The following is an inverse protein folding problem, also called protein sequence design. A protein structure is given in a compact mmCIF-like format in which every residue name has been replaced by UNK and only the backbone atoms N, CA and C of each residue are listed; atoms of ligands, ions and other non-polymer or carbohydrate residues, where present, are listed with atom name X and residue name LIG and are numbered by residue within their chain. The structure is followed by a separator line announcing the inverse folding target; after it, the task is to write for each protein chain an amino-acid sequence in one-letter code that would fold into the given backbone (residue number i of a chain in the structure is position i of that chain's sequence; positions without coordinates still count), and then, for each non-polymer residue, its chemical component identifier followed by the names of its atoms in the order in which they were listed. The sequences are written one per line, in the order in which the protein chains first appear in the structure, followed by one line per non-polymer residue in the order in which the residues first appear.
data_IF_943788256072
#
_entry.id   IF_943788256072
#
_cell.length_a   1.000
_cell.length_b   1.000
_cell.length_c   1.000
_cell.angle_alpha   90.00
_cell.angle_beta   90.00
_cell.angle_gamma   90.00
#
_symmetry.space_group_name_H-M   'P 1'
#
loop_
_entity.id
_entity.type
_entity.pdbx_description
1 polymer ?
#
# COMPACT_ATOMS: atom_id res chain seq x y z
N UNK A 1 -12.77 -13.72 3.57
CA UNK A 1 -12.30 -13.85 3.91
C UNK A 1 -11.14 -14.37 2.93
N UNK A 2 -9.75 -13.56 3.02
CA UNK A 2 -8.75 -13.51 1.69
C UNK A 2 -8.19 -14.65 1.68
N UNK A 3 -7.99 -15.51 0.55
CA UNK A 3 -7.12 -16.97 0.73
C UNK A 3 -5.99 -16.74 0.16
N UNK A 4 -4.67 -15.59 1.01
CA UNK A 4 -3.42 -15.87 0.62
C UNK A 4 -2.72 -16.92 0.14
N UNK A 5 -3.15 -17.64 -1.14
CA UNK A 5 -2.46 -19.34 -1.10
C UNK A 5 -0.72 -18.97 -1.12
N UNK A 6 -0.54 -19.79 0.39
CA UNK A 6 0.89 -20.56 0.85
C UNK A 6 2.02 -19.19 -0.08
N UNK A 7 2.34 -17.86 0.23
CA UNK A 7 3.34 -17.63 0.40
C UNK A 7 3.94 -16.99 1.61
N UNK A 8 5.12 -17.31 1.86
CA UNK A 8 5.58 -16.87 3.25
C UNK A 8 6.00 -15.84 3.76
N UNK A 9 4.67 -15.22 3.68
CA UNK A 9 4.42 -13.67 4.20
C UNK A 9 5.19 -12.89 5.96
N UNK A 10 5.79 -13.68 6.46
CA UNK A 10 6.40 -14.11 6.66
C UNK A 10 7.85 -12.98 7.09
N UNK A 11 8.41 -12.20 7.07
CA UNK A 11 9.66 -11.69 6.57
C UNK A 11 10.89 -12.87 6.78
N UNK A 12 11.78 -12.80 5.65
CA UNK A 12 12.73 -13.87 6.05
C UNK A 12 13.88 -13.49 6.67
N UNK A 13 14.06 -12.54 6.91
CA UNK A 13 15.20 -11.82 8.16
C UNK A 13 14.68 -11.15 9.32
N UNK A 14 15.49 -11.13 10.29
CA UNK A 14 14.45 -10.87 11.27
C UNK A 14 14.18 -9.12 11.29
N UNK A 15 15.14 -8.61 10.49
CA UNK A 15 15.04 -6.80 10.18
C UNK A 15 13.47 -6.85 9.55
N UNK A 16 13.26 -7.60 8.81
CA UNK A 16 12.23 -7.73 7.59
C UNK A 16 10.68 -7.76 8.19
N UNK A 17 10.72 -9.05 9.64
CA UNK A 17 9.62 -9.33 10.84
C UNK A 17 9.47 -7.94 11.73
N UNK A 18 11.01 -7.19 11.50
CA UNK A 18 10.63 -5.90 12.71
C UNK A 18 9.83 -4.95 11.78
N UNK A 19 10.29 -5.08 10.38
CA UNK A 19 9.62 -3.67 9.85
C UNK A 19 8.33 -4.48 9.42
N UNK A 20 8.12 -5.59 8.80
CA UNK A 20 6.65 -5.95 9.56
C UNK A 20 5.63 -5.77 10.33
N UNK A 21 6.14 -5.54 11.27
CA UNK A 21 5.57 -4.99 13.26
C UNK A 21 5.30 -3.89 12.82
N UNK A 22 6.33 -3.02 12.83
CA UNK A 22 6.18 -1.41 12.86
C UNK A 22 5.59 -1.18 12.14
N UNK A 23 5.61 -1.66 10.45
CA UNK A 23 4.12 -1.14 9.77
C UNK A 23 2.92 -1.28 10.64
N UNK A 24 2.12 -2.82 10.63
CA UNK A 24 1.21 -3.01 11.51
C UNK A 24 1.13 -2.34 12.26
N UNK A 25 1.95 -1.87 13.81
CA UNK A 25 1.53 -0.75 14.84
C UNK A 25 0.98 0.37 14.00
N UNK A 26 2.20 1.08 13.00
CA UNK A 26 1.85 2.39 12.25
C UNK A 26 0.53 2.05 11.78
N UNK A 27 -0.29 1.36 11.23
CA UNK A 27 -1.52 1.33 10.66
C UNK A 27 -2.27 1.21 11.45
N UNK A 28 -2.37 0.23 12.71
CA UNK A 28 -3.08 -0.07 13.74
C UNK A 28 -3.12 0.92 14.76
N UNK A 29 -2.03 2.49 15.23
CA UNK A 29 -2.35 3.52 15.94
C UNK A 29 -2.25 5.12 14.98
N UNK A 30 -1.68 4.82 13.69
CA UNK A 30 -1.58 6.04 13.23
C UNK A 30 -2.68 5.97 12.01
N UNK A 31 -2.91 4.84 10.94
CA UNK A 31 -3.87 5.06 9.75
C UNK A 31 -5.31 4.26 10.00
N UNK A 32 -5.12 3.41 10.98
CA UNK A 32 -6.56 3.30 11.44
C UNK A 32 -7.77 4.55 12.66
N UNK A 33 -6.26 5.21 13.55
CA UNK A 33 -7.04 6.17 14.37
C UNK A 33 -6.77 7.58 13.57
N UNK A 34 -6.80 7.65 12.40
CA UNK A 34 -7.02 9.06 12.13
C UNK A 34 -8.49 9.76 12.16
N UNK A 35 -8.37 10.94 12.87
CA UNK A 35 -9.43 11.44 12.99
C UNK A 35 -10.01 12.55 11.76
N UNK A 36 -9.24 12.89 10.83
CA UNK A 36 -9.08 14.22 10.17
C UNK A 36 -8.46 14.14 8.61
N UNK A 37 -9.06 14.41 8.04
CA UNK A 37 -8.30 14.07 6.73
C UNK A 37 -6.63 14.83 5.99
N UNK A 38 -6.35 15.62 6.98
CA UNK A 38 -4.67 16.23 6.93
C UNK A 38 -3.88 14.58 8.28
N UNK A 39 -4.37 14.18 9.25
CA UNK A 39 -3.55 12.96 9.62
C UNK A 39 -3.16 12.08 8.27
N UNK A 40 -4.64 11.74 7.68
CA UNK A 40 -4.48 10.43 6.88
C UNK A 40 -3.46 11.25 5.54
N UNK A 41 -3.45 12.25 5.39
CA UNK A 41 -2.53 12.95 4.57
C UNK A 41 -1.13 13.03 4.45
N UNK A 42 -0.98 12.78 6.07
CA UNK A 42 0.20 12.87 6.83
C UNK A 42 0.83 11.58 6.73
N UNK A 43 0.06 10.99 6.78
CA UNK A 43 0.17 9.35 6.47
C UNK A 43 0.73 8.65 5.39
N UNK A 44 -0.40 9.33 4.32
CA UNK A 44 -0.29 9.27 2.72
C UNK A 44 1.32 9.54 2.09
N UNK A 45 1.62 10.95 2.47
CA UNK A 45 2.72 11.80 2.02
C UNK A 45 3.92 10.51 3.00
N UNK A 46 4.10 10.13 3.83
CA UNK A 46 5.23 9.29 4.92
C UNK A 46 5.09 7.81 3.52
N UNK A 47 3.99 7.69 3.41
CA UNK A 47 4.12 6.29 2.99
C UNK A 47 4.25 6.53 1.20
N UNK A 48 3.75 7.20 0.64
CA UNK A 48 5.03 7.62 -0.47
C UNK A 48 6.17 8.15 -0.39
N UNK A 49 6.32 8.39 0.62
CA UNK A 49 8.13 8.60 0.76
C UNK A 49 9.00 7.58 0.52
N UNK A 50 8.51 6.53 1.96
CA UNK A 50 9.02 5.25 2.12
C UNK A 50 9.08 4.42 0.32
N UNK A 51 7.90 4.48 0.14
CA UNK A 51 7.71 3.69 -1.07
C UNK A 51 8.07 4.03 -2.48
N UNK A 52 9.32 5.68 -2.55
CA UNK A 52 10.05 6.42 -3.34
C UNK A 52 11.30 5.17 -3.62
N UNK A 53 11.53 4.90 -2.48
CA UNK A 53 12.97 4.42 -2.32
C UNK A 53 12.74 2.64 -2.73
N UNK A 54 11.28 1.56 -2.20
CA UNK A 54 11.18 0.73 -2.29
C UNK A 54 10.47 -0.02 -2.75
N UNK A 55 10.89 -0.84 -3.53
CA UNK A 55 9.42 -1.56 -4.37
C UNK A 55 8.37 -1.81 -3.70
N UNK A 56 8.46 -2.48 -2.32
CA UNK A 56 7.52 -3.09 -1.28
C UNK A 56 8.01 -2.24 0.16
N UNK A 57 7.11 -2.02 0.58
CA UNK A 57 6.95 -1.21 2.49
C UNK A 57 8.25 -1.94 3.20
N UNK A 58 8.19 -3.54 3.25
CA UNK A 58 9.41 -4.19 3.53
C UNK A 58 10.84 -4.88 3.14
N UNK A 59 10.71 -4.03 1.58
CA UNK A 59 11.52 -4.65 0.26
C UNK A 59 11.58 -4.86 -0.55
N UNK A 60 11.85 -6.74 -1.02
CA UNK A 60 11.96 -7.26 -2.61
C UNK A 60 10.20 -8.17 -2.41
N UNK A 61 9.87 -8.36 -1.27
CA UNK A 61 8.59 -9.34 -1.38
C UNK A 61 7.70 -8.53 -0.92
N UNK A 62 6.56 -9.19 -1.18
CA UNK A 62 5.11 -9.11 -0.97
C UNK A 62 4.68 -9.47 0.70
N UNK A 63 4.72 -8.91 1.20
CA UNK A 63 5.10 -9.18 2.87
C UNK A 63 3.15 -8.55 3.48
N UNK A 64 3.14 -9.30 4.56
CA UNK A 64 1.77 -8.75 4.97
C UNK A 64 1.09 -7.29 5.43
N UNK A 65 2.80 -6.65 6.06
CA UNK A 65 2.24 -5.18 5.88
C UNK A 65 1.58 -4.55 4.83
N UNK A 66 2.52 -4.72 3.25
CA UNK A 66 1.73 -4.70 1.86
C UNK A 66 0.49 -4.91 1.91
N UNK A 67 0.10 -5.86 2.52
CA UNK A 67 -1.39 -6.16 2.20
C UNK A 67 -2.56 -5.28 2.90
N UNK A 68 -2.19 -5.00 4.50
CA UNK A 68 -2.82 -4.13 5.13
C UNK A 68 -2.85 -3.10 4.74
N UNK A 69 -1.91 -2.36 3.97
CA UNK A 69 -1.76 -1.08 3.93
C UNK A 69 -2.43 -1.20 2.64
N UNK A 70 -2.30 -2.18 1.62
CA UNK A 70 -3.10 -2.07 0.61
C UNK A 70 -4.84 -1.46 0.78
N UNK A 71 -5.30 -3.22 2.25
CA UNK A 71 -6.47 -2.72 2.18
C UNK A 71 -7.14 -1.36 3.03
N UNK A 72 -6.58 -0.94 3.53
CA UNK A 72 -6.81 0.29 4.39
C UNK A 72 -6.40 1.20 3.59
N UNK A 73 -6.27 1.56 2.61
CA UNK A 73 -5.69 2.34 1.53
C UNK A 73 -6.78 2.48 0.26
N UNK A 74 -6.94 1.00 0.27
CA UNK A 74 -8.19 0.77 -1.39
C UNK A 74 -9.43 1.44 -1.28
N UNK A 75 -10.25 2.26 -0.26
CA UNK A 75 -11.19 2.81 -0.26
C UNK A 75 -10.95 4.37 -0.63
N UNK A 76 -9.59 5.26 0.19
CA UNK A 76 -9.36 6.12 -0.33
C UNK A 76 -9.20 6.23 -1.89
N UNK A 77 -7.71 5.23 -2.46
CA UNK A 77 -7.73 5.78 -3.37
C UNK A 77 -8.58 5.61 -4.63
N UNK A 78 -9.87 4.87 -4.51
CA UNK A 78 -10.83 4.21 -5.10
C UNK A 78 -11.44 5.70 -5.53
N UNK A 79 -11.39 6.80 -4.07
CA UNK A 79 -12.04 7.93 -4.42
C UNK A 79 -10.96 9.37 -4.76
N UNK A 80 -9.83 8.92 -5.03
CA UNK A 80 -9.19 9.90 -5.65
C UNK A 80 -8.93 10.48 -6.91
N UNK A 81 -9.18 11.38 -7.22
CA UNK A 81 -8.72 12.50 -8.28
C UNK A 81 -7.65 12.38 -8.87
N UNK A 82 -8.00 12.88 -10.15
CA UNK A 82 -6.05 12.19 -11.19
C UNK A 82 -5.05 12.76 -10.43
N UNK A 83 -5.20 14.21 -10.23
CA UNK A 83 -4.10 14.94 -9.44
C UNK A 83 -3.96 14.76 -7.95
N UNK A 84 -4.84 13.81 -7.17
CA UNK A 84 -4.04 13.31 -6.49
C UNK A 84 -3.39 11.73 -6.33
N UNK A 85 -3.48 11.39 -7.17
CA UNK A 85 -3.10 9.51 -7.80
C UNK A 85 -1.04 10.66 -8.78
N UNK A 86 -1.35 11.71 -8.99
CA UNK A 86 0.14 12.19 -9.51
C UNK A 86 0.54 12.87 -8.02
N UNK A 87 0.02 13.19 -7.04
CA UNK A 87 0.68 13.60 -5.89
C UNK A 87 1.48 12.43 -5.09
N UNK A 88 0.97 11.93 -5.26
CA UNK A 88 1.22 10.19 -4.74
C UNK A 88 1.65 9.15 -5.66
N UNK A 89 2.21 9.50 -7.08
CA UNK A 89 2.92 8.57 -7.93
C UNK A 89 3.35 7.85 -7.20
N UNK A 90 4.67 6.93 -5.94
CA UNK A 90 4.92 5.71 -5.59
C UNK A 90 3.89 4.60 -5.10
N UNK A 91 2.82 5.73 -4.46
CA UNK A 91 1.57 4.61 -4.33
C UNK A 91 0.86 3.83 -5.30
N UNK A 92 0.73 4.89 -6.17
CA UNK A 92 -0.09 5.18 -7.54
C UNK A 92 0.38 3.83 -8.09
N UNK A 93 1.61 3.63 -7.99
CA UNK A 93 2.74 2.44 -8.76
C UNK A 93 2.43 1.28 -8.04
N UNK A 94 3.11 1.50 -6.66
CA UNK A 94 2.58 0.36 -5.76
C UNK A 94 1.30 -0.22 -5.85
N UNK A 95 0.21 0.39 -5.68
CA UNK A 95 -0.91 -0.04 -5.95
C UNK A 95 -1.34 -0.91 -6.99
N UNK A 96 -0.69 -0.63 -8.14
CA UNK A 96 -0.86 -0.76 -9.70
C UNK A 96 -0.04 -2.38 -9.81
N UNK A 97 1.06 -2.25 -8.92
CA UNK A 97 2.23 -3.73 -9.22
C UNK A 97 1.47 -4.64 -8.28
N UNK A 98 0.69 -4.37 -7.02
CA UNK A 98 0.17 -5.17 -5.91
C UNK A 98 -1.08 -5.72 -6.90
N UNK A 99 -2.04 -4.71 -7.70
CA UNK A 99 -3.36 -5.51 -8.19
C UNK A 99 -2.74 -6.21 -9.34
N UNK A 100 -1.48 -6.37 -9.79
CA UNK A 100 -1.51 -7.22 -10.80
C UNK A 100 -1.03 -8.99 -10.59
N UNK A 101 -1.30 -8.89 -8.99
CA UNK A 101 -0.60 -10.15 -8.63
C UNK A 101 -2.23 -10.50 -8.63
N UNK A 102 -1.96 -12.18 -9.32
CA UNK A 102 -3.66 -12.77 -9.55
C UNK A 102 -4.44 -12.83 -8.51
N UNK A 103 -3.81 -12.87 -6.98
CA UNK A 103 -4.43 -13.36 -6.12
C UNK A 103 -5.17 -12.59 -5.41
N UNK A 104 -4.65 -11.40 -6.10
CA UNK A 104 -5.92 -9.96 -5.38
C UNK A 104 -6.75 -9.03 -6.72
N UNK A 105 -6.18 -9.78 -7.58
CA UNK A 105 -7.08 -9.11 -8.64
C UNK A 105 -8.59 -10.34 -8.94
N UNK A 106 -8.59 -11.26 -8.05
CA UNK A 106 -9.73 -12.21 -7.54
C UNK A 106 -11.07 -10.95 -6.92
N UNK A 107 -9.97 -10.67 -6.30
CA UNK A 107 -10.87 -10.19 -4.57
C UNK A 107 -11.24 -8.50 -4.67
N UNK A 108 -10.70 -7.96 -5.83
CA UNK A 108 -10.72 -6.06 -5.59
C UNK A 108 -11.33 -5.73 -6.94
N UNK A 109 -12.25 -4.82 -7.17
CA UNK A 109 -12.32 -4.33 -8.25
C UNK A 109 -11.16 -3.76 -9.00
N UNK A 110 -10.60 -3.63 -10.58
CA UNK A 110 -9.09 -2.98 -10.52
C UNK A 110 -9.59 -1.52 -10.46
N UNK A 111 -9.00 -0.30 -9.53
CA UNK A 111 -8.99 0.78 -9.79
C UNK A 111 -7.92 1.06 -10.76
N UNK A 112 -8.57 2.01 -11.55
CA UNK A 112 -7.74 2.56 -12.85
C UNK A 112 -6.99 3.19 -12.79
N UNK A 113 -5.59 3.82 -12.65
CA UNK A 113 -4.22 4.52 -12.96
C UNK A 113 -4.31 4.77 -14.25
N UNK A 114 -4.38 6.02 -14.81
CA UNK A 114 -3.73 6.67 -15.82
C UNK A 114 -2.17 6.54 -16.13
N UNK A 115 -1.74 5.49 -16.62
CA UNK A 115 -0.25 5.42 -16.89
C UNK A 115 0.11 6.44 -17.55
N UNK A 116 -0.33 7.81 -18.40
CA UNK A 116 -0.12 8.36 -19.29
C UNK A 116 0.57 9.94 -18.90
N UNK A 117 1.80 9.69 -18.68
CA UNK A 117 2.28 11.00 -18.57
C UNK A 117 1.94 12.23 -19.90
N UNK A 118 0.67 12.71 -19.27
CA UNK A 118 0.50 14.19 -20.12
C UNK A 118 1.47 15.20 -19.94
N UNK A 119 2.32 14.97 -20.78
CA UNK A 119 3.44 16.15 -21.46
C UNK A 119 3.80 15.79 -22.61
#
# INVERSE_FOLDING_TARGET
MVRLKNRRLDGHTALEKCLIQDWLTYCATDLFHCPTFETLNVCLQYINKELAHHSYLCGYTLNIADVVVFLALHPFISNWSFLQKEQYMNISRWFSAMQKDESLRETYAPVQFSRTLLY
#
